data_IF_037555857686
#
_entry.id   IF_037555857686
#
_cell.length_a   1.000
_cell.length_b   1.000
_cell.length_c   1.000
_cell.angle_alpha   90.00
_cell.angle_beta   90.00
_cell.angle_gamma   90.00
#
_symmetry.space_group_name_H-M   'P 1'
#
loop_
_entity.id
_entity.type
_entity.pdbx_description
1 polymer ?
#
# COMPACT_ATOMS: atom_id res chain seq x y z
N UNK A 1 -13.95 -4.89 8.37
CA UNK A 1 -12.57 -4.83 8.01
C UNK A 1 -11.63 -4.18 7.87
N UNK A 2 -12.05 -2.74 8.21
CA UNK A 2 -10.74 -1.41 8.35
C UNK A 2 -9.69 -2.02 9.96
N UNK A 3 -11.03 -1.98 11.01
CA UNK A 3 -9.90 -1.98 12.11
C UNK A 3 -9.27 -3.20 12.40
N UNK A 4 -10.11 -4.63 12.04
CA UNK A 4 -9.11 -5.19 12.09
C UNK A 4 -7.65 -5.23 11.03
N UNK A 5 -7.72 -4.97 9.97
CA UNK A 5 -7.06 -4.63 9.32
C UNK A 5 -5.49 -4.02 9.42
N UNK A 6 -5.44 -2.83 10.11
CA UNK A 6 -5.28 -2.02 10.49
C UNK A 6 -4.40 -2.64 11.58
N UNK A 7 -5.13 -2.92 12.79
CA UNK A 7 -4.36 -3.82 14.08
C UNK A 7 -3.67 -5.03 13.47
N UNK A 8 -3.73 -5.95 12.75
CA UNK A 8 -3.12 -6.68 12.05
C UNK A 8 -2.00 -6.01 11.63
N UNK A 9 -1.53 -4.71 10.51
CA UNK A 9 -0.56 -4.02 9.99
C UNK A 9 0.46 -3.71 11.31
N UNK A 10 -0.15 -2.59 12.09
CA UNK A 10 0.40 -2.32 13.49
C UNK A 10 1.41 -3.78 14.07
N UNK A 11 0.15 -4.38 13.96
CA UNK A 11 1.23 -5.50 14.78
C UNK A 11 2.57 -6.63 14.11
N UNK A 12 2.02 -6.59 12.70
CA UNK A 12 3.47 -6.79 12.07
C UNK A 12 4.89 -5.60 11.94
N UNK A 13 4.15 -4.28 12.00
CA UNK A 13 5.19 -3.07 11.83
C UNK A 13 5.84 -3.19 13.53
N UNK A 14 5.09 -4.01 14.18
CA UNK A 14 5.99 -3.87 15.55
C UNK A 14 6.55 -4.89 15.84
N UNK A 15 6.48 -6.04 15.10
CA UNK A 15 6.89 -7.48 14.96
C UNK A 15 7.95 -7.99 14.23
N UNK A 16 8.43 -6.17 13.71
CA UNK A 16 9.65 -6.22 12.89
C UNK A 16 9.61 -4.59 12.68
N UNK A 17 9.85 -4.45 13.42
CA UNK A 17 10.17 -2.71 13.86
C UNK A 17 11.67 -2.21 13.84
N UNK A 18 12.48 -3.41 14.09
CA UNK A 18 14.34 -2.94 13.38
C UNK A 18 14.33 -2.86 11.84
N UNK A 19 13.39 -3.40 11.14
CA UNK A 19 13.39 -3.57 9.78
C UNK A 19 12.54 -2.39 8.86
N UNK A 20 12.02 -1.38 10.16
CA UNK A 20 11.11 -0.53 9.35
C UNK A 20 11.69 0.71 8.75
N UNK A 21 13.03 0.96 9.37
CA UNK A 21 13.46 1.72 8.89
C UNK A 21 14.33 1.73 8.04
N UNK A 22 14.75 0.70 7.49
CA UNK A 22 15.39 -0.14 6.22
C UNK A 22 14.64 0.18 5.21
N UNK A 23 13.28 -0.51 5.53
CA UNK A 23 11.97 -0.48 4.72
C UNK A 23 11.44 1.04 4.16
N UNK A 24 11.79 2.21 4.86
CA UNK A 24 11.36 3.10 4.51
C UNK A 24 12.62 4.00 3.66
N UNK A 25 13.49 3.73 4.09
CA UNK A 25 14.76 4.07 2.93
C UNK A 25 14.80 3.83 1.91
N UNK A 26 14.37 2.10 1.65
CA UNK A 26 14.19 1.69 0.35
C UNK A 26 12.80 1.92 -0.68
N UNK A 27 11.50 2.76 -0.04
CA UNK A 27 10.64 3.19 -0.36
C UNK A 27 10.98 4.52 -1.40
N UNK A 28 11.89 5.26 -0.39
CA UNK A 28 12.45 6.39 -0.88
C UNK A 28 13.54 6.10 -1.92
N UNK A 29 14.24 5.35 -1.50
CA UNK A 29 15.01 4.93 -2.45
C UNK A 29 14.61 4.15 -4.24
N UNK A 30 13.61 3.51 -3.82
CA UNK A 30 13.02 2.86 -5.07
C UNK A 30 12.42 4.10 -6.10
N UNK A 31 11.25 4.76 -4.90
CA UNK A 31 10.67 6.35 -5.52
C UNK A 31 11.38 7.34 -6.18
N UNK A 32 12.46 7.39 -5.85
CA UNK A 32 13.79 8.95 -6.27
C UNK A 32 14.61 7.88 -6.92
N UNK A 33 14.88 6.89 -7.32
CA UNK A 33 16.17 5.74 -7.70
C UNK A 33 16.72 6.52 -9.49
N UNK A 34 17.84 7.02 -9.14
CA UNK A 34 18.90 7.26 -9.90
C UNK A 34 18.93 5.37 -10.74
N UNK A 35 18.67 4.69 -10.73
CA UNK A 35 19.43 3.63 -11.46
C UNK A 35 19.45 3.35 -12.96
N UNK A 36 20.66 3.37 -13.25
CA UNK A 36 21.11 3.40 -14.68
C UNK A 36 20.43 2.11 -15.63
N UNK A 37 18.60 2.14 -15.98
CA UNK A 37 18.49 1.41 -16.85
C UNK A 37 18.95 2.36 -18.39
N UNK A 38 19.92 1.88 -19.10
CA UNK A 38 20.53 1.76 -20.45
C UNK A 38 20.23 3.61 -21.23
N UNK A 39 20.08 4.71 -20.63
CA UNK A 39 20.07 5.53 -21.05
C UNK A 39 20.13 7.03 -20.19
N UNK A 40 21.90 7.20 -20.03
CA UNK A 40 22.36 8.13 -19.69
C UNK A 40 21.81 8.11 -17.85
N UNK A 41 22.64 8.97 -17.40
CA UNK A 41 22.63 9.61 -16.16
C UNK A 41 21.02 10.32 -16.01
N UNK A 42 20.46 11.20 -16.90
CA UNK A 42 19.02 11.56 -16.90
C UNK A 42 18.04 11.33 -17.40
N UNK A 43 18.18 10.51 -17.84
CA UNK A 43 17.00 9.54 -18.70
C UNK A 43 16.88 8.10 -17.94
N UNK A 44 17.71 7.91 -17.52
CA UNK A 44 17.07 6.86 -16.21
C UNK A 44 16.51 7.05 -14.72
N UNK A 45 16.60 8.70 -14.18
CA UNK A 45 16.05 8.50 -12.77
C UNK A 45 14.95 9.20 -13.45
N UNK A 46 14.29 10.01 -14.77
CA UNK A 46 13.15 10.11 -14.97
C UNK A 46 12.45 8.67 -15.70
N UNK A 47 12.94 7.58 -16.44
CA UNK A 47 12.17 6.49 -16.43
C UNK A 47 11.64 5.78 -15.47
N UNK A 48 12.49 5.64 -14.08
CA UNK A 48 12.17 4.77 -12.79
C UNK A 48 11.02 5.84 -11.96
N UNK A 49 11.29 6.93 -12.00
CA UNK A 49 10.43 7.81 -11.02
C UNK A 49 8.84 7.79 -11.86
N UNK A 50 9.07 8.17 -13.30
CA UNK A 50 7.78 7.85 -13.98
C UNK A 50 7.03 6.87 -13.94
N UNK A 51 7.91 5.63 -14.22
CA UNK A 51 7.19 4.00 -13.71
C UNK A 51 6.36 4.44 -12.23
N UNK A 52 7.17 4.49 -11.30
CA UNK A 52 6.80 4.70 -9.51
C UNK A 52 5.59 5.60 -9.59
N UNK A 53 5.74 6.73 -9.94
CA UNK A 53 4.35 7.54 -10.42
C UNK A 53 3.27 7.39 -10.95
N UNK A 54 3.34 6.72 -11.98
CA UNK A 54 2.00 5.85 -13.23
C UNK A 54 1.57 5.07 -12.20
N UNK A 55 2.43 3.72 -11.72
CA UNK A 55 1.49 3.06 -11.14
C UNK A 55 1.24 3.70 -9.62
N UNK A 56 2.05 4.32 -8.79
CA UNK A 56 1.54 4.96 -7.61
C UNK A 56 0.20 5.64 -7.94
N UNK A 57 0.20 6.68 -8.81
CA UNK A 57 -0.92 7.29 -9.19
C UNK A 57 -2.41 6.31 -9.18
N UNK A 58 -1.69 5.65 -10.63
CA UNK A 58 -3.03 5.10 -11.03
C UNK A 58 -3.19 4.03 -9.86
N UNK A 59 -3.09 3.31 -9.12
CA UNK A 59 -3.51 1.97 -7.84
C UNK A 59 -3.74 3.24 -6.64
N UNK A 60 -3.35 4.32 -6.57
CA UNK A 60 -4.06 5.39 -5.69
C UNK A 60 -5.70 5.49 -5.89
N UNK A 61 -5.22 6.33 -7.59
CA UNK A 61 -6.91 6.94 -8.03
C UNK A 61 -7.44 5.70 -7.76
N UNK A 62 -7.41 4.27 -7.76
CA UNK A 62 -8.13 3.42 -8.01
C UNK A 62 -8.46 2.65 -7.01
N UNK A 63 -7.67 2.98 -5.86
CA UNK A 63 -8.47 2.91 -4.23
C UNK A 63 -9.49 3.69 -3.81
N UNK A 64 -8.94 5.21 -4.17
CA UNK A 64 -9.93 6.08 -3.32
C UNK A 64 -10.55 6.87 -4.31
N UNK A 65 -10.81 6.45 -5.38
CA UNK A 65 -11.48 6.70 -6.55
C UNK A 65 -11.65 8.33 -6.46
N UNK A 66 -10.53 8.61 -6.54
CA UNK A 66 -10.40 10.31 -6.64
C UNK A 66 -10.89 10.39 -8.15
N UNK A 67 -11.19 11.85 -8.13
CA UNK A 67 -12.03 12.16 -9.61
C UNK A 67 -12.61 11.00 -10.21
N UNK A 68 -13.00 9.83 -10.03
CA UNK A 68 -14.09 9.12 -10.88
C UNK A 68 -15.42 9.89 -10.80
N UNK A 69 -15.87 10.29 -9.75
CA UNK A 69 -17.30 10.49 -9.34
C UNK A 69 -17.82 9.94 -8.65
N UNK A 70 -17.45 8.48 -8.61
CA UNK A 70 -18.27 7.53 -7.98
C UNK A 70 -18.73 7.69 -6.29
N UNK A 71 -17.81 8.19 -5.54
CA UNK A 71 -17.92 8.51 -4.27
C UNK A 71 -18.82 9.64 -3.98
N UNK A 72 -19.13 10.18 -4.78
CA UNK A 72 -20.51 11.14 -4.97
C UNK A 72 -22.27 10.87 -4.92
N UNK A 73 -22.17 9.02 -5.89
CA UNK A 73 -23.32 8.30 -6.02
C UNK A 73 -23.63 7.81 -4.30
N UNK A 74 -22.59 7.72 -3.52
CA UNK A 74 -22.79 7.21 -1.76
C UNK A 74 -23.27 8.29 -1.07
N UNK A 75 -22.73 9.17 -1.72
CA UNK A 75 -22.82 10.42 -0.51
C UNK A 75 -24.23 11.32 -0.74
N UNK A 76 -24.76 11.40 -2.18
CA UNK A 76 -26.27 11.40 -2.47
C UNK A 76 -27.15 10.60 -1.68
N UNK A 77 -26.38 9.31 -1.77
CA UNK A 77 -27.66 8.55 -0.66
C UNK A 77 -28.02 8.59 0.74
N UNK A 78 -27.06 9.31 0.86
CA UNK A 78 -26.49 9.52 2.64
C UNK A 78 -28.10 10.57 3.23
N UNK A 79 -28.51 10.27 4.13
CA UNK A 79 -29.70 11.33 4.69
C UNK A 79 -28.56 12.46 5.03
N UNK A 80 -29.27 13.71 4.57
CA UNK A 80 -28.29 15.26 5.16
C UNK A 80 -28.83 16.23 5.22
N UNK A 81 -29.21 16.86 5.87
CA UNK A 81 -29.67 18.38 6.18
C UNK A 81 -29.12 19.15 6.07
N UNK A 82 -27.52 19.09 5.23
CA UNK A 82 -26.57 20.04 4.40
C UNK A 82 -25.64 19.63 3.56
N UNK A 83 -25.86 19.63 2.32
CA UNK A 83 -25.00 18.71 1.34
C UNK A 83 -23.51 19.38 1.53
N UNK A 84 -22.67 20.50 2.13
CA UNK A 84 -21.71 20.92 2.55
C UNK A 84 -21.27 19.83 3.71
N UNK A 85 -21.97 19.74 4.96
CA UNK A 85 -21.39 18.83 5.99
C UNK A 85 -20.80 17.39 5.17
N UNK A 86 -22.53 17.16 4.20
CA UNK A 86 -22.24 15.64 3.88
C UNK A 86 -21.00 15.81 2.55
N UNK A 87 -20.40 16.67 2.30
CA UNK A 87 -19.33 16.68 1.19
C UNK A 87 -17.45 16.78 2.21
N UNK A 88 -17.66 17.37 3.29
CA UNK A 88 -16.51 17.03 4.62
C UNK A 88 -16.61 15.82 5.24
N UNK A 89 -18.11 14.79 5.26
CA UNK A 89 -18.19 13.25 5.34
C UNK A 89 -17.37 13.00 4.73
N UNK A 90 -17.54 12.50 3.05
CA UNK A 90 -17.22 11.99 2.14
C UNK A 90 -15.78 12.39 1.60
N UNK A 91 -15.01 13.92 1.81
CA UNK A 91 -13.77 13.65 1.74
C UNK A 91 -12.83 13.10 2.51
N UNK A 92 -13.39 12.78 3.44
CA UNK A 92 -12.34 11.67 4.80
C UNK A 92 -12.37 10.43 4.30
N UNK A 93 -13.00 9.72 3.56
CA UNK A 93 -12.71 8.66 2.50
C UNK A 93 -11.61 8.42 1.80
N UNK A 94 -10.87 9.24 1.38
CA UNK A 94 -9.59 8.94 0.89
C UNK A 94 -8.54 9.39 1.71
N UNK A 95 -8.81 9.94 2.69
CA UNK A 95 -7.84 10.08 3.92
C UNK A 95 -7.92 8.79 4.64
N UNK A 96 -9.05 8.02 5.02
CA UNK A 96 -8.96 6.46 5.75
C UNK A 96 -8.27 5.62 4.88
N UNK A 97 -8.68 5.70 3.51
CA UNK A 97 -8.04 4.56 2.21
C UNK A 97 -6.74 4.78 2.66
N UNK A 98 -6.52 6.03 2.06
CA UNK A 98 -5.08 6.56 1.28
C UNK A 98 -3.55 6.45 2.35
N UNK A 99 -4.48 7.55 3.53
CA UNK A 99 -3.43 7.78 4.39
C UNK A 99 -3.02 6.72 6.01
N UNK A 100 -4.62 6.25 5.77
CA UNK A 100 -4.54 5.02 7.23
C UNK A 100 -4.46 3.39 6.41
N UNK A 101 -5.03 3.18 5.98
CA UNK A 101 -4.98 1.96 5.78
C UNK A 101 -3.93 1.41 4.41
N UNK A 102 -3.67 2.42 3.61
CA UNK A 102 -2.91 1.92 2.33
C UNK A 102 -1.28 2.33 2.90
N UNK A 103 -1.50 3.17 3.67
CA UNK A 103 -0.14 3.81 4.02
C UNK A 103 0.21 2.56 5.29
N UNK A 104 -0.82 2.06 5.89
CA UNK A 104 0.03 0.55 6.70
C UNK A 104 0.62 -0.48 6.20
N UNK A 105 -0.48 -0.88 4.89
CA UNK A 105 -0.15 -1.79 4.45
C UNK A 105 1.67 -1.64 3.57
N UNK A 106 1.89 -0.26 3.05
CA UNK A 106 2.76 -0.07 2.71
C UNK A 106 4.37 -0.28 3.34
N UNK A 107 3.58 0.43 4.82
CA UNK A 107 4.51 0.22 5.76
C UNK A 107 4.77 -1.18 6.26
N UNK A 108 3.76 -1.83 6.63
CA UNK A 108 3.83 -3.48 7.08
C UNK A 108 4.89 -4.28 5.38
N UNK A 109 4.87 -4.35 4.56
CA UNK A 109 5.47 -4.45 3.60
C UNK A 109 6.68 -4.30 3.40
N UNK A 110 7.03 -2.80 3.83
CA UNK A 110 8.57 -2.52 3.92
C UNK A 110 9.11 -2.80 5.23
N UNK A 111 8.58 -3.14 6.36
CA UNK A 111 9.08 -3.83 7.39
C UNK A 111 9.18 -5.39 7.31
N UNK A 112 8.42 -6.54 6.38
CA UNK A 112 8.57 -7.55 6.63
C UNK A 112 9.60 -8.30 5.44
N UNK A 113 10.59 -6.88 4.59
CA UNK A 113 11.54 -7.44 3.89
C UNK A 113 11.15 -8.77 2.72
N UNK A 114 10.14 -8.52 2.44
CA UNK A 114 9.14 -8.99 0.87
C UNK A 114 9.69 -8.30 -0.29
N UNK A 115 10.39 -7.23 -0.15
CA UNK A 115 10.61 -6.47 -1.00
C UNK A 115 11.65 -6.52 -2.29
N UNK A 116 11.40 -6.54 -3.09
CA UNK A 116 12.47 -7.81 -4.36
C UNK A 116 12.46 -8.79 -4.16
N UNK A 117 11.65 -9.83 -3.39
CA UNK A 117 11.61 -11.45 -3.87
C UNK A 117 11.38 -11.99 -5.12
N UNK A 118 11.82 -12.86 -5.51
CA UNK A 118 11.33 -13.51 -6.90
C UNK A 118 10.60 -14.72 -6.77
N UNK A 119 9.90 -15.10 -7.52
CA UNK A 119 9.13 -16.41 -7.79
C UNK A 119 10.36 -17.65 -7.76
N UNK A 120 9.60 -18.83 -8.00
CA UNK A 120 10.14 -20.24 -8.71
C UNK A 120 10.85 -20.11 -10.12
N UNK A 121 10.14 -18.96 -10.28
CA UNK A 121 10.33 -18.66 -12.10
C UNK A 121 11.50 -17.64 -12.11
N UNK A 122 11.73 -17.02 -11.38
CA UNK A 122 12.82 -15.44 -10.92
C UNK A 122 12.27 -14.51 -11.57
N UNK A 123 11.21 -14.20 -11.34
CA UNK A 123 9.99 -13.06 -11.83
C UNK A 123 10.04 -12.38 -10.26
N UNK A 124 9.89 -10.90 -9.90
CA UNK A 124 10.24 -10.26 -9.27
C UNK A 124 8.45 -10.58 -8.55
N UNK A 125 8.08 -10.31 -7.33
CA UNK A 125 6.74 -10.72 -6.56
C UNK A 125 6.06 -9.21 -6.56
N UNK A 126 4.88 -9.45 -7.04
CA UNK A 126 4.38 -7.98 -7.44
C UNK A 126 2.66 -8.29 -7.08
N UNK A 127 2.38 -6.83 -6.19
CA UNK A 127 1.26 -6.69 -6.37
C UNK A 127 0.31 -7.76 -5.02
N UNK A 128 -0.51 -8.88 -5.43
CA UNK A 128 -1.77 -9.44 -4.77
C UNK A 128 -0.09 -10.60 -3.71
N UNK A 129 0.96 -10.60 -4.24
CA UNK A 129 1.88 -12.13 -4.12
C UNK A 129 2.57 -11.30 -2.54
N UNK A 130 2.90 -10.05 -3.16
CA UNK A 130 3.49 -9.60 -1.92
C UNK A 130 2.57 -8.59 -0.31
N UNK A 131 0.93 -8.70 -0.70
CA UNK A 131 0.22 -8.36 0.26
C UNK A 131 -0.13 -9.36 0.39
N UNK A 132 0.26 -10.57 0.37
CA UNK A 132 -0.23 -11.90 1.33
C UNK A 132 0.90 -12.12 1.91
N UNK A 133 2.42 -12.19 1.22
CA UNK A 133 3.35 -12.48 1.90
C UNK A 133 3.98 -11.52 3.26
N UNK A 134 3.38 -10.51 2.93
CA UNK A 134 4.06 -10.28 4.41
C UNK A 134 2.77 -10.61 6.20
N UNK A 135 1.58 -10.37 5.63
CA UNK A 135 1.17 -11.78 6.42
C UNK A 135 1.21 -12.95 6.89
N UNK A 136 2.42 -13.61 6.09
CA UNK A 136 2.59 -15.10 6.48
C UNK A 136 3.88 -14.59 7.08
N UNK A 137 4.56 -13.58 6.88
CA UNK A 137 6.02 -14.14 7.72
C UNK A 137 6.33 -13.47 8.82
N UNK A 138 4.76 -13.13 9.49
CA UNK A 138 4.69 -13.06 10.93
C UNK A 138 3.95 -14.30 11.49
N UNK A 139 3.28 -15.32 10.79
CA UNK A 139 2.92 -16.39 11.27
C UNK A 139 4.08 -17.22 11.14
N UNK A 140 4.52 -17.27 10.18
CA UNK A 140 5.90 -18.19 10.07
C UNK A 140 6.99 -18.09 11.56
N UNK A 141 6.81 -16.78 11.73
CA UNK A 141 8.31 -16.47 12.97
C UNK A 141 7.59 -16.84 14.29
N UNK A 142 6.50 -17.20 14.62
CA UNK A 142 5.66 -16.83 15.85
C UNK A 142 4.75 -18.39 16.04
N UNK A 143 4.69 -19.18 14.77
CA UNK A 143 3.30 -20.05 15.18
C UNK A 143 2.18 -19.76 15.40
N UNK A 144 1.82 -18.80 15.04
CA UNK A 144 0.56 -18.13 15.27
C UNK A 144 -0.56 -18.14 14.10
N UNK A 145 -1.85 -18.75 14.60
CA UNK A 145 -2.94 -19.14 13.76
C UNK A 145 -3.63 -18.13 13.31
N UNK A 146 -2.96 -17.69 12.05
CA UNK A 146 -3.76 -17.13 11.35
C UNK A 146 -4.04 -17.28 9.93
N UNK A 147 -3.28 -18.25 9.64
CA UNK A 147 -3.51 -19.79 8.51
C UNK A 147 -4.99 -19.84 7.98
N UNK A 148 -6.01 -19.65 8.87
CA UNK A 148 -7.13 -20.55 8.81
C UNK A 148 -8.38 -19.34 8.56
N UNK A 149 -7.91 -18.09 8.62
CA UNK A 149 -8.72 -17.05 8.57
C UNK A 149 -8.87 -16.23 7.57
N UNK A 150 -8.05 -16.04 6.40
CA UNK A 150 -7.65 -15.43 5.40
C UNK A 150 -7.86 -16.30 3.89
N UNK A 151 -8.17 -17.80 3.91
CA UNK A 151 -8.25 -18.45 2.58
C UNK A 151 -9.81 -18.47 2.38
N UNK A 152 -10.27 -17.24 2.71
CA UNK A 152 -11.78 -16.97 1.55
C UNK A 152 -11.64 -15.86 0.83
#
# INVERSE_FOLDING_TARGET
MAIFYVICGLIVIVGNIANLPSGIVMIFKMAFSVEAVGGGLCGSIVASMMNAMRYGVARGVFSNEAGMGSAAITAAAATTDNPVRQGYINMTGTFWDTIVVCTITGLAIASSGVLGMTDSAGDYLTGSDITILWLYILAAHRHLILYGVFRI
#
